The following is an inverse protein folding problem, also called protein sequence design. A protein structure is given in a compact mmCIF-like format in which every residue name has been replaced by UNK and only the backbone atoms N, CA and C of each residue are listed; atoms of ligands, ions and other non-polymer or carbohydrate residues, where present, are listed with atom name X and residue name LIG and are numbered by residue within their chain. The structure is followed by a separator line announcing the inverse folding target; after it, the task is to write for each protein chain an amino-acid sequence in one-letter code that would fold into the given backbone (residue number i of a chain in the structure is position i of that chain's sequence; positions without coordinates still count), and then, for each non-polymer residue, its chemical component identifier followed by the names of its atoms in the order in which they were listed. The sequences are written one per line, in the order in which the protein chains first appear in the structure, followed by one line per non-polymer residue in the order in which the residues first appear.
data_IF_141984404506
#
_entry.id   IF_141984404506
#
_cell.length_a   1.000
_cell.length_b   1.000
_cell.length_c   1.000
_cell.angle_alpha   90.00
_cell.angle_beta   90.00
_cell.angle_gamma   90.00
#
_symmetry.space_group_name_H-M   'P 1'
#
loop_
_entity.id
_entity.type
_entity.pdbx_description
1 polymer ?
#
# COMPACT_ATOMS: atom_id res chain seq x y z
N UNK A 1 -13.29 -32.75 3.88
CA UNK A 1 -11.82 -33.17 2.54
C UNK A 1 -10.42 -32.90 3.18
N UNK A 2 -9.61 -34.09 3.80
CA UNK A 2 -8.94 -33.64 4.59
C UNK A 2 -7.85 -33.93 3.59
N UNK A 3 -6.83 -33.28 3.15
CA UNK A 3 -5.68 -33.46 2.02
C UNK A 3 -4.81 -34.29 3.01
N UNK A 4 -3.92 -35.32 2.33
CA UNK A 4 -3.32 -36.33 1.94
C UNK A 4 -1.41 -36.09 1.44
N UNK A 5 -1.06 -34.88 1.75
CA UNK A 5 -0.10 -34.25 1.07
C UNK A 5 0.65 -33.54 2.14
N UNK A 6 1.57 -32.89 1.55
CA UNK A 6 2.61 -32.31 2.67
C UNK A 6 2.65 -30.70 1.87
N UNK A 7 2.59 -29.76 2.43
CA UNK A 7 2.67 -28.24 2.19
C UNK A 7 4.17 -27.99 2.77
N UNK A 8 4.76 -27.09 1.92
CA UNK A 8 5.76 -26.57 2.27
C UNK A 8 6.35 -25.12 1.72
N UNK A 9 6.84 -24.08 2.50
CA UNK A 9 7.23 -22.99 1.99
C UNK A 9 8.49 -22.69 0.83
N UNK A 10 8.13 -22.64 -0.29
CA UNK A 10 9.03 -22.41 -1.20
C UNK A 10 10.19 -20.98 -2.00
N UNK A 11 9.24 -19.99 -0.75
CA UNK A 11 10.24 -18.29 -1.35
C UNK A 11 9.41 -17.39 0.14
N UNK A 12 10.15 -17.21 0.85
CA UNK A 12 9.50 -15.69 1.49
C UNK A 12 10.00 -14.85 1.04
N UNK A 13 9.44 -13.24 0.97
CA UNK A 13 10.16 -11.68 0.95
C UNK A 13 8.77 -10.96 1.53
N UNK A 14 9.49 -10.74 2.71
CA UNK A 14 8.31 -9.92 3.68
C UNK A 14 6.97 -10.44 3.81
N UNK A 15 5.77 -10.13 3.53
CA UNK A 15 4.61 -10.82 3.75
C UNK A 15 4.21 -11.54 2.84
N UNK A 16 5.01 -11.78 1.88
CA UNK A 16 4.59 -12.48 0.76
C UNK A 16 5.07 -13.86 0.94
N UNK A 17 4.81 -15.37 0.45
CA UNK A 17 5.28 -16.15 0.54
C UNK A 17 4.47 -16.58 -0.96
N UNK A 18 5.59 -18.08 -1.26
CA UNK A 18 5.35 -18.90 -2.30
C UNK A 18 5.18 -20.59 -1.27
N UNK A 19 3.68 -21.12 -1.63
CA UNK A 19 3.52 -22.04 -0.39
C UNK A 19 3.54 -23.22 -2.16
N UNK A 20 4.45 -24.79 -1.60
CA UNK A 20 4.33 -25.35 -2.61
C UNK A 20 3.73 -26.81 -1.61
N UNK A 21 2.63 -27.15 -2.89
CA UNK A 21 1.80 -28.07 -1.98
C UNK A 21 2.13 -29.83 -2.65
N UNK A 22 2.55 -30.76 -2.26
CA UNK A 22 3.19 -32.04 -2.45
C UNK A 22 2.07 -33.18 -2.13
N UNK A 23 1.44 -33.26 -3.93
CA UNK A 23 0.72 -34.59 -3.28
C UNK A 23 1.44 -36.09 -3.17
N UNK A 24 0.90 -36.83 -2.64
CA UNK A 24 1.52 -38.26 -2.19
C UNK A 24 1.68 -39.21 -3.70
N UNK A 25 1.01 -38.50 -4.82
CA UNK A 25 1.86 -39.10 -6.01
C UNK A 25 2.80 -38.10 -6.80
N UNK A 26 3.32 -37.15 -5.89
CA UNK A 26 4.67 -36.53 -6.24
C UNK A 26 3.71 -35.23 -7.27
N UNK A 27 2.83 -35.12 -7.61
CA UNK A 27 2.41 -33.83 -7.95
C UNK A 27 3.05 -32.49 -7.29
N UNK A 28 3.13 -31.42 -8.03
CA UNK A 28 3.43 -30.34 -7.32
C UNK A 28 2.34 -28.95 -7.36
N UNK A 29 2.00 -28.57 -6.62
CA UNK A 29 0.77 -27.06 -7.11
C UNK A 29 1.46 -25.94 -6.30
N UNK A 30 1.81 -25.33 -7.15
CA UNK A 30 2.42 -23.84 -6.39
C UNK A 30 1.48 -22.57 -5.99
N UNK A 31 1.23 -22.28 -5.30
CA UNK A 31 0.37 -21.04 -4.65
C UNK A 31 0.84 -19.83 -4.14
N UNK A 32 1.25 -19.12 -5.02
CA UNK A 32 1.55 -17.73 -4.50
C UNK A 32 0.36 -16.67 -3.85
N UNK A 33 0.90 -16.44 -2.45
CA UNK A 33 -0.05 -15.25 -1.10
C UNK A 33 -0.58 -14.16 -2.19
N UNK A 34 0.36 -13.32 -3.02
CA UNK A 34 0.36 -12.18 -3.67
C UNK A 34 0.92 -12.17 -5.19
N UNK A 35 0.37 -11.60 -5.78
CA UNK A 35 0.55 -10.77 -7.15
C UNK A 35 1.85 -10.05 -7.00
N UNK A 36 2.34 -10.09 -7.96
CA UNK A 36 3.75 -9.18 -8.47
C UNK A 36 3.05 -8.12 -9.16
N UNK A 37 3.86 -6.70 -8.73
CA UNK A 37 3.25 -5.87 -9.43
C UNK A 37 3.46 -5.32 -10.86
N UNK A 38 2.79 -5.02 -12.04
CA UNK A 38 3.28 -4.76 -13.24
C UNK A 38 4.55 -4.26 -13.53
N UNK A 39 5.66 -4.54 -14.25
CA UNK A 39 6.79 -4.00 -14.41
C UNK A 39 7.43 -3.80 -13.58
N UNK A 40 7.77 -4.58 -12.39
CA UNK A 40 8.35 -4.35 -11.17
C UNK A 40 8.56 -5.79 -10.63
N UNK A 41 9.93 -5.87 -9.35
CA UNK A 41 9.58 -6.86 -9.01
C UNK A 41 9.11 -6.91 -7.54
N UNK A 42 8.17 -6.21 -7.24
CA UNK A 42 7.78 -5.86 -6.28
C UNK A 42 6.07 -6.70 -5.67
N UNK A 43 5.99 -7.23 -4.35
CA UNK A 43 4.88 -7.86 -4.52
C UNK A 43 3.60 -7.22 -4.08
N UNK A 44 2.62 -7.23 -4.66
CA UNK A 44 0.98 -6.47 -3.84
C UNK A 44 0.99 -6.54 -2.97
N UNK A 45 1.02 -7.33 -1.71
CA UNK A 45 1.09 -7.39 -0.44
C UNK A 45 2.13 -6.67 0.22
N UNK A 46 3.03 -6.05 -0.43
CA UNK A 46 4.30 -5.94 0.44
C UNK A 46 4.59 -4.34 0.09
N UNK A 47 3.71 -3.49 -0.92
CA UNK A 47 3.80 -2.65 -2.05
C UNK A 47 1.63 -2.01 -0.53
N UNK A 48 1.07 -2.87 -0.90
CA UNK A 48 -0.56 -2.06 0.37
C UNK A 48 0.25 -2.06 1.73
N UNK A 49 1.33 -3.16 2.09
CA UNK A 49 1.60 -2.88 3.80
C UNK A 49 2.63 -1.82 3.69
N UNK A 50 2.83 -1.26 3.05
CA UNK A 50 3.94 0.30 3.14
C UNK A 50 3.11 1.30 2.91
N UNK A 51 2.27 1.09 2.10
CA UNK A 51 1.35 2.27 1.62
C UNK A 51 0.16 2.76 3.20
N UNK A 52 -0.68 1.26 3.85
CA UNK A 52 -1.26 1.55 4.67
C UNK A 52 -0.62 1.65 5.89
N UNK A 53 0.67 1.72 6.00
CA UNK A 53 1.66 2.00 7.57
C UNK A 53 1.94 3.52 7.07
N UNK A 54 2.05 4.14 5.82
CA UNK A 54 2.49 5.37 5.63
C UNK A 54 1.07 6.00 6.09
N UNK A 55 0.25 5.82 5.43
CA UNK A 55 -1.57 6.37 5.50
C UNK A 55 -2.08 6.15 7.29
N UNK A 56 -1.38 5.24 7.82
CA UNK A 56 -1.45 5.10 9.21
C UNK A 56 -0.26 6.10 10.06
N UNK A 57 0.49 7.03 9.47
CA UNK A 57 2.00 7.62 10.45
C UNK A 57 2.25 6.41 11.52
N UNK A 58 2.34 5.40 10.65
CA UNK A 58 3.13 4.17 11.93
C UNK A 58 4.49 4.20 11.58
N UNK A 59 5.06 4.07 10.16
CA UNK A 59 6.05 4.07 9.58
C UNK A 59 6.24 2.18 9.23
N UNK A 60 7.52 2.64 8.94
CA UNK A 60 7.82 0.69 9.07
C UNK A 60 8.21 -0.21 10.30
N UNK A 61 8.58 1.13 11.24
CA UNK A 61 9.26 0.42 12.72
C UNK A 61 7.80 -0.35 13.45
N UNK A 62 6.63 1.30 12.90
CA UNK A 62 5.31 0.65 13.33
C UNK A 62 4.43 -0.79 12.87
N UNK A 63 4.76 -0.97 11.69
CA UNK A 63 4.45 -1.91 10.55
C UNK A 63 5.14 -3.24 11.42
N UNK A 64 6.55 -3.23 11.24
CA UNK A 64 7.30 -3.71 12.50
C UNK A 64 6.44 -4.58 13.61
N UNK A 65 5.93 -3.85 14.29
CA UNK A 65 5.39 -4.00 15.72
C UNK A 65 4.11 -4.99 15.63
N UNK A 66 3.02 -3.97 14.71
CA UNK A 66 1.98 -4.67 13.93
C UNK A 66 2.05 -6.06 13.34
N UNK A 67 3.28 -6.55 13.09
CA UNK A 67 3.01 -7.80 12.12
C UNK A 67 3.47 -8.63 12.86
N UNK A 68 4.32 -8.49 14.59
CA UNK A 68 4.73 -9.02 15.19
C UNK A 68 3.45 -9.04 16.47
N UNK A 69 2.74 -8.67 16.89
CA UNK A 69 1.31 -8.48 17.47
C UNK A 69 0.79 -9.54 16.70
N UNK A 70 0.39 -9.27 15.38
CA UNK A 70 -0.88 -10.23 14.53
C UNK A 70 0.18 -11.76 14.56
N UNK A 71 1.08 -12.01 15.10
CA UNK A 71 1.57 -13.20 14.56
C UNK A 71 1.88 -13.67 13.34
N UNK A 72 2.39 -12.44 12.10
CA UNK A 72 2.26 -12.83 10.85
C UNK A 72 3.69 -12.64 10.61
N UNK A 73 4.12 -12.91 9.35
CA UNK A 73 5.87 -12.59 8.80
C UNK A 73 6.28 -11.43 9.01
N UNK A 74 7.49 -10.96 9.12
CA UNK A 74 7.66 -9.73 9.15
C UNK A 74 7.69 -9.11 7.78
N UNK A 75 7.11 -7.83 7.82
CA UNK A 75 7.30 -6.65 6.62
C UNK A 75 8.87 -6.87 5.72
N UNK A 76 8.98 -6.40 4.61
CA UNK A 76 10.03 -6.21 3.90
C UNK A 76 11.06 -5.56 4.76
N UNK A 77 12.21 -5.31 4.56
CA UNK A 77 13.11 -4.78 5.25
C UNK A 77 13.23 -2.71 4.60
N UNK A 78 14.30 -2.59 6.07
CA UNK A 78 13.58 -0.72 6.01
C UNK A 78 14.21 -0.31 4.87
N UNK A 79 15.16 -0.70 4.29
CA UNK A 79 15.61 -0.29 2.96
C UNK A 79 14.86 -0.44 1.57
N UNK A 80 14.07 -1.70 1.54
CA UNK A 80 12.95 -1.68 0.68
C UNK A 80 11.82 -1.14 1.15
N UNK A 81 11.80 -1.05 2.07
CA UNK A 81 10.15 -0.06 2.37
C UNK A 81 10.45 0.74 1.49
N UNK A 82 11.61 2.06 2.57
CA UNK A 82 11.75 3.31 1.75
C UNK A 82 11.95 3.14 0.43
N UNK A 83 12.39 2.28 -0.56
CA UNK A 83 12.51 2.09 -1.70
C UNK A 83 11.60 2.36 -2.77
N UNK A 84 9.65 1.35 -1.93
CA UNK A 84 8.84 1.41 -2.05
C UNK A 84 7.69 2.48 -2.06
N UNK A 85 8.31 3.53 -0.77
CA UNK A 85 8.01 4.51 -0.86
C UNK A 85 8.47 5.58 -2.07
N UNK A 86 9.69 5.80 -2.26
CA UNK A 86 10.03 6.80 -3.31
C UNK A 86 9.55 6.34 -4.80
N UNK A 87 8.98 4.33 -5.14
CA UNK A 87 8.83 3.90 -6.14
C UNK A 87 7.06 4.75 -6.52
N UNK A 88 6.22 4.59 -4.78
CA UNK A 88 5.24 4.91 -5.03
C UNK A 88 4.50 6.89 -5.40
N UNK A 89 5.77 7.52 -5.16
CA UNK A 89 5.89 8.95 -4.60
C UNK A 89 5.67 9.51 -5.74
N UNK A 90 5.93 9.72 -7.24
CA UNK A 90 4.91 10.14 -8.06
C UNK A 90 3.82 9.93 -8.39
N UNK A 91 3.34 8.81 -8.23
CA UNK A 91 2.03 8.43 -8.57
C UNK A 91 1.10 8.98 -7.14
N UNK A 92 1.43 9.44 -5.84
CA UNK A 92 0.92 9.65 -4.81
C UNK A 92 0.82 11.41 -5.09
N UNK A 93 2.05 11.92 -5.48
CA UNK A 93 2.36 13.20 -6.60
C UNK A 93 1.06 13.56 -7.85
N UNK A 94 1.22 12.44 -8.40
CA UNK A 94 -0.18 12.95 -9.32
C UNK A 94 -1.78 13.08 -8.49
N UNK A 95 -2.40 12.18 -8.30
CA UNK A 95 -3.31 12.23 -7.46
C UNK A 95 -3.25 13.52 -6.25
N UNK A 96 -2.36 14.18 -5.87
CA UNK A 96 -2.52 15.04 -5.05
C UNK A 96 -2.52 16.09 -5.87
N UNK A 97 -2.41 16.59 -7.03
CA UNK A 97 -1.76 17.63 -8.01
C UNK A 97 -3.56 17.27 -8.67
N UNK A 98 -3.91 16.45 -8.80
CA UNK A 98 -5.29 16.40 -9.79
C UNK A 98 -7.03 16.12 -9.11
N UNK A 99 -6.11 15.63 -7.28
CA UNK A 99 -7.66 15.71 -6.21
C UNK A 99 -7.34 17.84 -5.69
N UNK A 100 -6.39 18.77 -6.05
CA UNK A 100 -6.20 19.90 -5.81
C UNK A 100 -7.01 20.52 -6.70
N UNK A 101 -7.12 20.07 -8.14
CA UNK A 101 -6.96 20.64 -8.96
C UNK A 101 -8.67 20.75 -9.05
N UNK A 102 -9.21 19.39 -8.77
CA UNK A 102 -10.81 19.02 -8.81
C UNK A 102 -11.42 20.07 -7.60
N UNK A 103 -10.75 20.49 -6.34
CA UNK A 103 -11.02 20.68 -5.52
C UNK A 103 -11.79 22.45 -5.30
N UNK A 104 -10.69 23.34 -6.15
CA UNK A 104 -10.44 24.63 -7.04
C UNK A 104 -11.86 24.17 -7.70
N UNK A 105 -12.24 23.42 -8.36
CA UNK A 105 -13.25 23.57 -9.77
C UNK A 105 -14.42 23.31 -8.98
N UNK A 106 -14.88 22.27 -8.03
CA UNK A 106 -15.61 22.01 -7.11
C UNK A 106 -15.98 23.24 -6.24
N UNK A 107 -15.21 24.20 -5.80
CA UNK A 107 -15.69 24.95 -4.80
C UNK A 107 -15.95 26.52 -5.82
N UNK A 108 -14.83 26.95 -6.85
CA UNK A 108 -15.51 27.48 -8.18
C UNK A 108 -16.90 27.30 -7.96
N UNK A 109 -17.86 25.84 -8.91
CA UNK A 109 -19.03 25.95 -8.98
C UNK A 109 -19.87 26.16 -7.91
N UNK A 110 -19.31 25.96 -6.39
CA UNK A 110 -20.44 26.63 -5.25
C UNK A 110 -20.22 27.88 -5.73
N UNK A 111 -19.01 28.81 -6.02
CA UNK A 111 -19.28 30.12 -5.70
C UNK A 111 -19.34 31.14 -6.22
N UNK A 112 -20.72 30.09 -7.69
CA UNK A 112 -21.12 30.83 -8.63
C UNK A 112 -20.45 31.38 -9.86
N UNK A 113 -19.01 31.26 -9.83
CA UNK A 113 -17.99 31.21 -10.76
C UNK A 113 -16.80 32.30 -10.43
N UNK A 114 -17.15 32.64 -8.96
CA UNK A 114 -15.98 33.87 -8.77
C UNK A 114 -14.69 33.05 -8.45
N UNK A 115 -13.67 33.39 -8.91
CA UNK A 115 -12.14 33.11 -8.31
C UNK A 115 -11.60 33.21 -6.96
N UNK A 116 -11.77 31.83 -6.27
CA UNK A 116 -11.18 31.54 -5.08
C UNK A 116 -9.95 32.46 -4.79
N UNK A 117 -9.55 33.54 -3.91
CA UNK A 117 -8.54 33.52 -3.62
C UNK A 117 -8.74 32.86 -2.23
N UNK A 118 -6.92 32.22 -2.28
CA UNK A 118 -6.72 31.37 -0.54
C UNK A 118 -5.72 32.44 0.05
N UNK A 119 -6.02 32.70 1.16
CA UNK A 119 -5.30 34.07 2.31
C UNK A 119 -4.32 32.52 3.02
N UNK A 120 -2.88 33.00 2.32
CA UNK A 120 -1.50 31.48 2.90
C UNK A 120 -1.61 31.61 4.39
N UNK A 121 -2.55 32.07 4.74
CA UNK A 121 -2.29 32.15 6.61
C UNK A 121 -2.39 30.90 7.18
N UNK A 122 -3.33 29.96 6.73
CA UNK A 122 -3.08 28.74 6.93
C UNK A 122 -4.64 28.68 7.71
N UNK A 123 -5.41 29.62 7.34
CA UNK A 123 -6.96 29.39 8.00
C UNK A 123 -7.88 29.28 7.06
N UNK A 124 -8.51 28.05 7.67
CA UNK A 124 -9.62 27.57 6.74
C UNK A 124 -10.83 28.70 6.30
N UNK A 125 -11.01 28.75 5.21
CA UNK A 125 -12.57 29.89 5.14
C UNK A 125 -13.52 29.25 5.49
N UNK A 126 -13.45 30.44 6.83
CA UNK A 126 -14.63 30.56 7.48
C UNK A 126 -16.11 30.81 7.19
N UNK A 127 -17.12 29.99 6.91
CA UNK A 127 -18.35 30.46 6.51
C UNK A 127 -19.26 31.72 7.46
N UNK A 128 -18.80 32.97 6.28
CA UNK A 128 -19.32 34.15 7.41
C UNK A 128 -20.63 34.27 7.52
N UNK A 129 -21.31 34.31 8.73
CA UNK A 129 -22.26 34.72 8.86
C UNK A 129 -22.58 36.47 7.74
#
# INVERSE_FOLDING_TARGET
LIWNGDMSVAKREGLYCSLVFTCCCSHEIKINTSKQCLNTSKRDINVRSVIGANFAGIGHQGLVKLCAILNVPLPIDDDHFFDTLDYLRPTFESYKLRSMKNAVEEACKKSNGRKITVSGDGTWQKRGF
#
